data_IF_734541949279
#
_entry.id   IF_734541949279
#
_cell.length_a   1.000
_cell.length_b   1.000
_cell.length_c   1.000
_cell.angle_alpha   90.00
_cell.angle_beta   90.00
_cell.angle_gamma   90.00
#
_symmetry.space_group_name_H-M   'P 1'
#
loop_
_entity.id
_entity.type
_entity.pdbx_description
1 polymer ?
#
# COMPACT_ATOMS: atom_id res chain seq x y z
N UNK A 1 -0.83 19.08 -9.40
CA UNK A 1 -0.74 17.55 -9.18
C UNK A 1 0.45 17.50 -8.58
N UNK A 2 -0.08 17.31 -6.87
CA UNK A 2 1.14 16.64 -6.20
C UNK A 2 1.20 15.33 -6.00
N UNK A 3 1.87 14.49 -6.87
CA UNK A 3 2.65 13.20 -6.90
C UNK A 3 2.80 12.97 -5.64
N UNK A 4 2.78 11.24 -4.98
CA UNK A 4 3.19 10.61 -4.35
C UNK A 4 4.50 10.18 -5.27
N UNK A 5 5.53 10.10 -4.19
CA UNK A 5 7.04 9.49 -4.41
C UNK A 5 7.47 8.65 -2.81
N UNK A 6 8.27 7.85 -3.36
CA UNK A 6 8.49 7.04 -1.97
C UNK A 6 8.90 8.01 -0.98
N UNK A 7 9.78 9.21 -0.92
CA UNK A 7 9.56 10.11 -0.13
C UNK A 7 8.53 10.85 1.02
N UNK A 8 7.75 11.15 -0.03
CA UNK A 8 6.25 11.74 0.42
C UNK A 8 5.32 10.56 1.25
N UNK A 9 5.77 9.46 1.01
CA UNK A 9 5.10 8.42 2.05
C UNK A 9 5.93 7.73 2.82
N UNK A 10 7.33 7.53 3.14
CA UNK A 10 8.14 7.60 4.07
C UNK A 10 7.47 7.92 5.34
N UNK A 11 7.53 9.02 5.70
CA UNK A 11 6.79 9.39 6.88
C UNK A 11 6.01 8.46 7.85
N UNK A 12 4.54 7.80 6.84
CA UNK A 12 3.38 6.98 7.00
C UNK A 12 4.04 5.84 7.07
N UNK A 13 5.67 5.38 6.92
CA UNK A 13 5.74 3.83 6.59
C UNK A 13 7.00 3.58 7.74
N UNK A 14 7.70 4.52 8.72
CA UNK A 14 8.88 4.43 9.09
C UNK A 14 8.68 3.48 10.13
N UNK A 15 7.83 2.50 10.93
CA UNK A 15 7.65 1.13 11.65
C UNK A 15 7.12 0.13 11.06
N UNK A 16 6.74 0.25 9.12
CA UNK A 16 6.34 -0.70 8.66
C UNK A 16 7.85 -1.32 7.32
N UNK A 17 7.21 -2.70 7.28
CA UNK A 17 8.53 -3.34 6.48
C UNK A 17 8.57 -2.43 5.39
N UNK A 18 8.29 -1.52 5.01
CA UNK A 18 8.03 -1.23 3.31
C UNK A 18 9.43 -0.87 2.96
N UNK A 19 10.41 -1.35 1.74
CA UNK A 19 11.29 -0.58 1.10
C UNK A 19 10.98 0.13 0.53
N UNK A 20 12.04 1.31 -0.09
CA UNK A 20 12.24 2.66 -0.66
C UNK A 20 11.60 2.19 -2.17
N UNK A 21 11.99 0.38 -2.42
CA UNK A 21 11.32 0.14 -3.99
C UNK A 21 10.19 -0.53 -3.87
N UNK A 22 9.54 -0.90 -2.66
CA UNK A 22 7.82 -0.61 -2.48
C UNK A 22 7.50 0.84 -2.38
N UNK A 23 7.31 1.40 -1.72
CA UNK A 23 7.11 2.89 -1.72
C UNK A 23 6.57 3.48 -2.60
N UNK A 24 8.19 3.31 -3.67
CA UNK A 24 8.21 3.84 -4.88
C UNK A 24 6.87 3.07 -5.93
N UNK A 25 7.33 1.95 -5.56
CA UNK A 25 5.98 0.98 -6.16
C UNK A 25 4.23 1.76 -5.99
N UNK A 26 3.93 1.75 -4.84
CA UNK A 26 2.59 1.76 -4.09
C UNK A 26 2.37 3.35 -4.22
N UNK A 27 3.47 4.05 -4.31
CA UNK A 27 3.35 5.42 -4.68
C UNK A 27 3.00 5.62 -6.45
N UNK A 28 3.21 4.88 -7.36
CA UNK A 28 3.02 4.71 -8.79
C UNK A 28 2.11 4.28 -8.99
N UNK A 29 1.13 3.26 -8.09
CA UNK A 29 0.18 2.69 -7.76
C UNK A 29 -1.12 3.56 -7.80
N UNK A 30 -0.78 4.44 -6.68
CA UNK A 30 -1.75 5.81 -6.37
C UNK A 30 -1.84 6.32 -7.00
N UNK A 31 -0.67 6.95 -7.76
CA UNK A 31 -0.54 7.69 -8.94
C UNK A 31 -1.65 7.55 -10.01
N UNK A 32 -1.87 6.79 -10.26
CA UNK A 32 -3.55 6.18 -11.44
C UNK A 32 -4.44 6.89 -10.90
N UNK A 33 -4.68 6.82 -9.88
CA UNK A 33 -5.84 7.77 -9.54
C UNK A 33 -7.09 6.70 -9.61
N UNK A 34 -7.10 5.50 -9.56
CA UNK A 34 -7.74 4.13 -9.82
C UNK A 34 -8.17 3.56 -8.42
N UNK A 35 -8.95 3.10 -8.22
CA UNK A 35 -9.24 2.15 -6.88
C UNK A 35 -8.17 1.33 -6.97
N UNK A 36 -7.85 1.06 -5.98
CA UNK A 36 -6.51 -0.21 -5.12
C UNK A 36 -6.96 -1.00 -4.59
N UNK A 37 -6.91 -1.80 -5.07
CA UNK A 37 -6.94 -3.31 -4.04
C UNK A 37 -5.96 -3.73 -3.23
N UNK A 38 -5.63 -3.47 -1.86
CA UNK A 38 -4.39 -3.98 -0.96
C UNK A 38 -4.06 -5.00 -1.40
N UNK A 39 -5.29 -6.00 -1.03
CA UNK A 39 -4.75 -7.20 -1.54
C UNK A 39 -3.83 -7.61 -2.62
N UNK A 40 -4.53 -7.24 -4.12
CA UNK A 40 -3.84 -7.15 -5.01
C UNK A 40 -1.95 -6.57 -5.23
N UNK A 41 -2.17 -4.89 -4.73
CA UNK A 41 -0.72 -4.32 -4.23
C UNK A 41 0.29 -5.43 -3.38
N UNK A 42 -0.66 -6.19 -2.44
CA UNK A 42 0.32 -6.76 -1.84
C UNK A 42 1.21 -8.13 -2.15
N UNK A 43 -0.12 -8.87 -3.42
CA UNK A 43 0.21 -9.63 -3.71
C UNK A 43 1.49 -9.39 -5.11
N UNK A 44 1.22 -8.14 -6.10
CA UNK A 44 2.39 -7.73 -6.84
C UNK A 44 3.57 -7.37 -6.28
N UNK A 45 3.99 -7.12 -5.14
CA UNK A 45 4.89 -6.69 -4.34
C UNK A 45 5.25 -8.34 -4.09
N UNK A 46 4.68 -9.11 -3.72
CA UNK A 46 5.35 -10.78 -3.15
C UNK A 46 5.37 -10.93 -4.89
N UNK A 47 5.14 -10.52 -5.58
CA UNK A 47 6.07 -11.16 -6.95
C UNK A 47 6.90 -10.34 -7.56
N UNK A 48 7.39 -9.13 -7.61
CA UNK A 48 8.19 -7.96 -7.83
C UNK A 48 9.03 -8.26 -6.85
N UNK A 49 9.05 -8.00 -5.66
CA UNK A 49 10.19 -8.11 -4.56
C UNK A 49 11.01 -9.53 -4.12
N UNK A 50 11.96 -9.62 -3.75
CA UNK A 50 12.22 -10.62 -2.89
C UNK A 50 12.80 -10.20 -1.70
N UNK A 51 12.71 -11.34 -1.03
CA UNK A 51 13.27 -11.28 0.30
C UNK A 51 12.04 -11.94 1.50
N UNK A 52 12.91 -12.58 2.64
CA UNK A 52 12.13 -13.62 3.13
C UNK A 52 10.94 -13.20 3.83
N UNK A 53 10.91 -11.76 4.50
CA UNK A 53 9.31 -11.85 4.95
C UNK A 53 8.73 -11.27 3.99
N UNK A 54 8.90 -10.51 2.63
CA UNK A 54 8.02 -10.35 1.25
C UNK A 54 7.48 -11.58 0.98
N UNK A 55 7.61 -12.59 0.94
CA UNK A 55 7.28 -13.88 0.37
C UNK A 55 6.99 -14.47 1.56
N UNK A 56 7.02 -14.43 2.59
CA UNK A 56 6.23 -15.10 3.59
C UNK A 56 4.99 -14.69 3.74
N UNK A 57 4.17 -15.81 4.51
CA UNK A 57 2.56 -15.96 4.02
C UNK A 57 1.79 -15.46 5.94
N UNK A 58 0.88 -15.13 6.24
CA UNK A 58 0.04 -15.48 7.53
C UNK A 58 -0.81 -16.43 7.70
N UNK A 59 -0.93 -16.94 8.74
CA UNK A 59 -1.43 -18.16 9.15
C UNK A 59 -2.78 -18.50 8.07
N UNK A 60 -3.26 -16.96 7.69
CA UNK A 60 -4.47 -17.39 7.10
C UNK A 60 -4.23 -17.43 5.55
N UNK A 61 -2.96 -17.77 4.78
CA UNK A 61 -2.61 -17.72 3.44
C UNK A 61 -2.78 -16.29 2.85
N UNK A 62 -2.93 -14.97 3.32
CA UNK A 62 -2.57 -13.67 3.09
C UNK A 62 -1.21 -13.25 2.72
N UNK A 63 -0.54 -12.82 1.86
CA UNK A 63 0.75 -12.40 1.91
C UNK A 63 0.85 -11.24 3.58
N UNK A 64 2.08 -11.39 4.24
CA UNK A 64 2.31 -11.15 5.10
C UNK A 64 2.43 -9.30 4.76
N UNK A 65 2.93 -9.11 3.75
CA UNK A 65 3.22 -7.56 3.55
C UNK A 65 1.98 -7.19 3.00
N UNK A 66 0.62 -7.46 3.46
CA UNK A 66 -0.67 -6.99 3.00
C UNK A 66 -0.73 -5.96 4.17
N UNK A 67 -0.55 -6.41 5.41
CA UNK A 67 -0.64 -5.78 6.77
C UNK A 67 0.00 -4.34 6.75
N UNK A 68 1.50 -4.73 6.21
CA UNK A 68 2.25 -3.21 5.86
C UNK A 68 1.41 -2.34 4.71
N UNK A 69 1.05 -2.75 3.57
CA UNK A 69 0.26 -2.03 2.35
C UNK A 69 -1.37 -1.03 3.45
N UNK A 70 -1.97 -1.87 4.06
CA UNK A 70 -3.04 -1.63 4.62
C UNK A 70 -2.98 -0.71 5.80
N UNK A 71 -1.79 -0.68 6.63
CA UNK A 71 -1.49 0.31 7.83
C UNK A 71 -0.90 1.33 7.22
N UNK A 72 0.04 1.80 5.73
CA UNK A 72 0.48 2.94 5.15
C UNK A 72 -0.63 3.33 4.73
N UNK A 73 -1.62 2.64 4.40
CA UNK A 73 -3.01 3.35 3.63
C UNK A 73 -3.87 3.89 4.38
N UNK A 74 -4.02 3.51 5.46
CA UNK A 74 -4.66 3.56 6.82
C UNK A 74 -3.97 5.45 7.46
N UNK A 75 -2.42 5.05 7.65
CA UNK A 75 -1.91 5.99 7.65
C UNK A 75 -2.45 7.75 6.97
N UNK A 76 -2.41 7.29 5.67
CA UNK A 76 -2.64 8.40 4.27
C UNK A 76 -3.78 8.81 4.75
N UNK A 77 -4.98 8.24 4.63
CA UNK A 77 -6.18 8.37 4.88
C UNK A 77 -6.67 9.04 6.24
N UNK A 78 -5.54 9.00 7.51
CA UNK A 78 -5.49 9.76 8.61
C UNK A 78 -4.95 11.31 8.84
N UNK A 79 -4.23 11.33 7.63
CA UNK A 79 -3.43 12.47 7.02
C UNK A 79 -4.34 13.37 6.30
N UNK A 80 -5.61 12.73 5.59
CA UNK A 80 -6.28 13.21 4.42
C UNK A 80 -5.81 13.06 3.21
N UNK A 81 -4.91 12.09 2.63
CA UNK A 81 -4.49 11.47 1.47
C UNK A 81 -5.04 10.63 0.57
N UNK A 82 -6.15 10.21 1.33
CA UNK A 82 -7.20 9.82 0.29
C UNK A 82 -8.05 9.14 1.57
N UNK A 83 -9.22 7.70 0.88
CA UNK A 83 -10.18 7.46 1.42
C UNK A 83 -9.75 5.77 1.19
N UNK A 84 -10.60 5.08 2.22
CA UNK A 84 -10.47 3.77 2.42
C UNK A 84 -12.05 3.51 2.51
N UNK A 85 -12.40 2.54 1.20
CA UNK A 85 -13.75 1.92 1.33
C UNK A 85 -13.25 0.41 1.69
N UNK A 86 -14.03 0.19 2.67
CA UNK A 86 -14.33 -1.34 2.83
C UNK A 86 -15.12 -2.05 1.95
N UNK A 87 -14.47 -3.18 1.47
CA UNK A 87 -15.58 -3.70 0.16
C UNK A 87 -14.61 -5.17 0.70
N UNK A 88 -16.07 -5.33 1.82
CA UNK A 88 -15.63 -6.78 2.38
C UNK A 88 -14.60 -6.96 3.50
N UNK A 89 -14.62 -8.06 4.57
CA UNK A 89 -13.88 -8.38 5.15
C UNK A 89 -12.03 -9.43 4.92
N UNK A 90 -12.56 -9.32 3.84
CA UNK A 90 -11.54 -9.77 2.12
C UNK A 90 -10.34 -8.79 1.76
N UNK A 91 -10.95 -8.05 1.07
CA UNK A 91 -9.93 -7.04 0.90
C UNK A 91 -10.46 -5.13 1.58
N UNK A 92 -9.61 -4.70 0.81
CA UNK A 92 -9.85 -2.78 1.53
C UNK A 92 -9.30 -1.77 -0.05
N UNK A 93 -10.10 -1.46 -0.06
CA UNK A 93 -9.79 -0.37 -1.64
C UNK A 93 -9.44 0.50 -0.91
N UNK A 94 -8.79 1.36 -1.43
CA UNK A 94 -8.11 2.69 -1.55
C UNK A 94 -8.41 3.45 -2.37
N UNK A 95 -8.14 4.85 -2.71
CA UNK A 95 -8.43 5.52 -3.55
C UNK A 95 -7.72 6.64 -3.12
N UNK A 96 -6.66 7.06 -3.56
CA UNK A 96 -6.06 8.45 -3.35
C UNK A 96 -6.37 9.61 -3.76
N UNK A 97 -6.32 10.57 -2.97
CA UNK A 97 -6.65 12.19 -3.27
C UNK A 97 -5.17 12.30 -4.23
N UNK A 98 -5.99 12.69 -5.91
CA UNK A 98 -5.05 13.17 -6.53
C UNK A 98 -5.62 14.06 -7.24
N UNK A 99 -5.18 15.57 -7.12
CA UNK A 99 -5.91 16.56 -7.84
C UNK A 99 -5.32 16.43 -9.10
N UNK A 100 -7.08 16.22 -10.31
CA UNK A 100 -6.79 16.10 -11.70
C UNK A 100 -6.48 17.41 -11.90
#
# INVERSE_FOLDING_TARGET
MEFYTADNLAPYARTLKLSEGMLSYIASRINTGEALSLMLIAKEIQEKFNGDYVKSRLPSGRPRIYTDVCLLCFSLKEAGHGRLLQIDLKDCIYIGDVDS
#
